data_IF_633499704242
#
_entry.id   IF_633499704242
#
_cell.length_a   1.000
_cell.length_b   1.000
_cell.length_c   1.000
_cell.angle_alpha   90.00
_cell.angle_beta   90.00
_cell.angle_gamma   90.00
#
_symmetry.space_group_name_H-M   'P 1'
#
loop_
_entity.id
_entity.type
_entity.pdbx_description
1 polymer ?
#
# COMPACT_ATOMS: atom_id res chain seq x y z
N UNK A 1 -20.15 1.44 13.71
CA UNK A 1 -20.31 3.20 13.62
C UNK A 1 -19.53 3.79 13.04
N UNK A 2 -18.44 4.05 14.44
CA UNK A 2 -17.33 4.69 14.41
C UNK A 2 -16.24 5.06 12.61
N UNK A 3 -16.12 3.58 12.70
CA UNK A 3 -15.24 3.38 11.47
C UNK A 3 -16.13 3.77 10.19
N UNK A 4 -17.56 3.76 9.73
CA UNK A 4 -18.59 4.02 8.92
C UNK A 4 -18.62 5.10 8.59
N UNK A 5 -18.43 6.09 9.70
CA UNK A 5 -18.47 7.52 9.76
C UNK A 5 -17.26 8.17 9.51
N UNK A 6 -16.18 7.63 9.67
CA UNK A 6 -15.04 8.22 9.24
C UNK A 6 -14.69 7.72 8.06
N UNK A 7 -14.55 6.81 7.22
CA UNK A 7 -14.90 6.42 6.06
C UNK A 7 -15.74 7.37 5.08
N UNK A 8 -17.25 7.44 5.52
CA UNK A 8 -17.88 8.37 4.55
C UNK A 8 -17.12 9.95 4.91
N UNK A 9 -16.19 10.67 5.50
CA UNK A 9 -15.49 11.57 5.78
C UNK A 9 -14.62 11.86 5.22
N UNK A 10 -13.93 9.97 4.66
CA UNK A 10 -12.39 10.08 3.97
C UNK A 10 -12.56 10.69 2.80
N UNK A 11 -11.74 10.93 2.25
CA UNK A 11 -11.16 11.73 0.39
C UNK A 11 -10.44 10.73 -0.22
N UNK A 12 -10.79 10.53 -1.19
CA UNK A 12 -9.57 10.46 -2.41
C UNK A 12 -8.50 11.03 -2.52
N UNK A 13 -7.21 10.74 -1.92
CA UNK A 13 -5.98 11.41 -1.64
C UNK A 13 -5.64 11.97 -3.48
N UNK A 14 -6.01 11.76 -4.77
CA UNK A 14 -5.64 12.17 -5.87
C UNK A 14 -6.58 12.96 -6.53
N UNK A 15 -7.70 12.64 -5.64
CA UNK A 15 -9.07 13.66 -6.87
C UNK A 15 -10.07 14.67 -5.58
N UNK A 16 -9.30 14.48 -4.32
CA UNK A 16 -10.28 14.92 -3.14
C UNK A 16 -11.51 14.76 -3.17
N UNK A 17 -11.89 13.65 -4.25
CA UNK A 17 -13.28 13.31 -4.14
C UNK A 17 -13.70 12.08 -2.59
N UNK A 18 -14.92 12.54 -2.13
CA UNK A 18 -15.66 11.00 -1.02
C UNK A 18 -15.44 9.82 -2.12
N UNK A 19 -15.08 9.36 -0.40
CA UNK A 19 -15.20 7.48 -0.95
C UNK A 19 -16.36 7.31 -1.14
N UNK A 20 -16.79 6.49 -2.56
CA UNK A 20 -18.69 6.59 -2.89
C UNK A 20 -18.86 5.53 -1.64
N UNK A 21 -20.26 5.57 -1.80
CA UNK A 21 -20.96 4.41 -0.57
C UNK A 21 -21.09 2.75 -0.85
N UNK A 22 -20.65 2.73 -2.21
CA UNK A 22 -20.99 1.40 -2.52
C UNK A 22 -19.48 0.41 -2.42
N UNK A 23 -18.32 1.45 -2.67
CA UNK A 23 -16.88 1.15 -2.19
C UNK A 23 -17.09 0.60 -0.54
N UNK A 24 -17.45 1.36 0.21
CA UNK A 24 -17.73 1.33 1.35
C UNK A 24 -18.01 0.12 2.03
N UNK A 25 -19.09 -0.21 1.45
CA UNK A 25 -20.17 -1.98 1.63
C UNK A 25 -19.64 -2.55 1.04
N UNK A 26 -18.70 -2.11 0.06
CA UNK A 26 -17.76 -3.82 -0.03
C UNK A 26 -16.46 -3.52 0.28
N UNK A 27 -16.31 -2.97 1.13
CA UNK A 27 -15.49 -3.06 2.20
C UNK A 27 -15.58 -3.88 3.48
N UNK A 28 -17.11 -2.89 3.69
CA UNK A 28 -17.29 -3.59 5.26
C UNK A 28 -18.01 -4.75 4.87
N UNK A 29 -18.56 -5.18 4.13
CA UNK A 29 -19.11 -6.93 3.79
C UNK A 29 -17.60 -7.89 3.80
N UNK A 30 -16.65 -7.73 3.15
CA UNK A 30 -15.43 -8.14 3.16
C UNK A 30 -14.80 -8.37 4.58
N UNK A 31 -15.06 -7.00 5.41
CA UNK A 31 -14.23 -7.02 6.59
C UNK A 31 -14.94 -8.44 7.92
N UNK A 32 -16.42 -8.15 7.09
CA UNK A 32 -17.57 -9.04 7.59
C UNK A 32 -17.28 -10.49 7.49
N UNK A 33 -16.97 -11.11 6.10
CA UNK A 33 -16.98 -12.12 5.50
C UNK A 33 -15.53 -12.44 6.61
N UNK A 34 -14.60 -11.83 6.34
CA UNK A 34 -13.18 -12.28 6.99
C UNK A 34 -13.31 -12.28 8.59
N UNK A 35 -13.64 -11.88 8.97
CA UNK A 35 -14.01 -11.55 10.84
C UNK A 35 -14.74 -12.96 10.41
N UNK A 36 -15.94 -13.43 10.29
CA UNK A 36 -16.18 -14.43 10.33
C UNK A 36 -15.47 -16.23 9.68
N UNK A 37 -14.68 -16.13 8.95
CA UNK A 37 -13.54 -16.82 8.56
C UNK A 37 -12.28 -16.72 10.10
N UNK A 38 -11.99 -15.76 10.50
CA UNK A 38 -11.05 -15.66 11.90
C UNK A 38 -12.26 -15.93 13.02
N UNK A 39 -13.35 -16.10 12.87
CA UNK A 39 -13.74 -16.85 14.40
C UNK A 39 -13.60 -18.64 14.11
N UNK A 40 -14.56 -19.03 12.92
CA UNK A 40 -14.02 -20.29 12.68
C UNK A 40 -13.03 -20.77 12.76
N UNK A 41 -11.69 -19.76 12.09
CA UNK A 41 -10.60 -20.62 12.36
C UNK A 41 -10.06 -20.64 13.92
N UNK A 42 -10.47 -19.66 15.01
CA UNK A 42 -10.57 -19.26 16.07
C UNK A 42 -10.97 -20.66 17.10
N UNK A 43 -12.45 -21.31 16.66
CA UNK A 43 -12.90 -22.00 17.11
C UNK A 43 -12.24 -23.63 16.65
N UNK A 44 -11.74 -23.83 15.48
CA UNK A 44 -10.85 -25.02 15.02
C UNK A 44 -10.02 -25.21 16.03
N UNK A 45 -9.36 -23.87 16.41
CA UNK A 45 -8.02 -23.81 17.24
C UNK A 45 -8.10 -24.23 18.81
N UNK A 46 -9.30 -23.77 19.45
CA UNK A 46 -10.09 -24.07 20.71
C UNK A 46 -9.98 -25.67 20.56
N UNK A 47 -10.92 -26.23 19.83
CA UNK A 47 -11.30 -27.83 19.41
C UNK A 47 -9.91 -28.15 19.24
N UNK A 48 -8.79 -28.09 18.70
CA UNK A 48 -7.97 -28.81 18.24
C UNK A 48 -6.75 -28.44 19.63
N UNK A 49 -6.72 -27.64 20.36
CA UNK A 49 -6.05 -27.40 21.88
C UNK A 49 -6.66 -28.24 23.08
N UNK A 50 -8.24 -28.15 22.78
CA UNK A 50 -8.69 -28.87 23.79
C UNK A 50 -8.52 -30.47 23.44
N UNK A 51 -8.33 -31.00 22.38
CA UNK A 51 -7.78 -32.15 22.15
C UNK A 51 -6.60 -32.72 22.53
N UNK A 52 -5.33 -31.66 22.18
CA UNK A 52 -4.33 -31.47 22.63
C UNK A 52 -4.09 -31.79 23.81
N UNK A 53 -4.77 -31.45 24.74
CA UNK A 53 -4.88 -31.33 26.32
C UNK A 53 -5.09 -33.14 26.68
N UNK A 54 -5.97 -33.16 26.46
CA UNK A 54 -6.62 -34.36 26.47
C UNK A 54 -5.80 -35.60 26.26
N UNK A 55 -5.00 -35.45 24.82
CA UNK A 55 -4.11 -36.78 24.38
C UNK A 55 -2.47 -36.72 25.58
N UNK A 56 -2.51 -35.21 25.97
CA UNK A 56 -0.97 -35.00 26.55
C UNK A 56 -1.71 -35.57 28.20
N UNK A 57 -3.31 -35.42 28.55
CA UNK A 57 -3.47 -36.09 29.66
C UNK A 57 -3.25 -37.68 29.80
N UNK A 58 -3.96 -37.87 28.89
CA UNK A 58 -3.99 -39.82 28.39
C UNK A 58 -2.53 -40.48 28.34
N UNK A 59 -1.52 -39.57 28.02
CA UNK A 59 -0.21 -40.10 27.80
C UNK A 59 0.69 -40.17 29.38
N UNK A 60 -0.20 -39.34 29.87
CA UNK A 60 0.58 -39.01 31.56
C UNK A 60 0.27 -40.00 32.49
N UNK A 61 -1.00 -40.53 32.02
CA UNK A 61 -1.47 -41.99 32.83
C UNK A 61 -0.98 -43.15 32.74
N UNK A 62 -0.85 -43.20 31.26
CA UNK A 62 0.12 -44.05 30.74
C UNK A 62 0.75 -44.37 31.09
N UNK A 63 1.52 -43.44 30.87
CA UNK A 63 3.54 -43.22 32.07
C UNK A 63 3.32 -43.65 33.47
N UNK A 64 2.29 -43.18 34.09
CA UNK A 64 2.18 -43.10 35.81
C UNK A 64 1.72 -45.23 35.90
N UNK A 65 0.88 -45.54 34.75
CA UNK A 65 1.02 -47.10 34.85
C UNK A 65 2.36 -47.80 34.78
N UNK A 66 2.48 -47.78 33.35
CA UNK A 66 4.20 -48.01 33.58
C UNK A 66 5.15 -47.80 34.66
N UNK A 67 5.06 -46.33 35.38
CA UNK A 67 5.63 -47.04 36.83
C UNK A 67 5.31 -47.52 37.86
N UNK A 68 3.63 -47.42 37.60
CA UNK A 68 3.40 -48.75 38.61
C UNK A 68 3.78 -50.06 37.82
N UNK A 69 3.63 -50.55 37.04
CA UNK A 69 3.92 -51.76 36.28
C UNK A 69 5.77 -51.55 36.75
N UNK A 70 6.70 -50.86 36.23
CA UNK A 70 7.89 -51.24 36.85
C UNK A 70 8.18 -51.60 38.19
N UNK A 71 7.71 -50.94 39.30
CA UNK A 71 7.55 -51.03 40.58
C UNK A 71 7.29 -52.47 40.79
N UNK A 72 5.82 -52.89 40.68
CA UNK A 72 5.81 -54.25 40.88
C UNK A 72 6.26 -55.25 40.17
N UNK A 73 6.86 -55.11 39.01
CA UNK A 73 7.80 -56.18 38.26
C UNK A 73 9.59 -56.10 39.17
N UNK A 74 9.75 -54.86 39.84
CA UNK A 74 10.86 -54.68 40.98
C UNK A 74 10.46 -56.10 42.24
N UNK A 75 9.51 -55.42 42.40
CA UNK A 75 9.11 -56.34 43.94
C UNK A 75 8.85 -57.95 43.69
N UNK A 76 8.20 -58.27 42.06
CA UNK A 76 7.84 -59.79 41.96
C UNK A 76 9.25 -60.45 41.52
N UNK A 77 10.51 -59.47 41.19
CA UNK A 77 11.85 -60.58 40.87
C UNK A 77 12.44 -60.41 42.34
N UNK A 78 12.50 -59.66 43.07
CA UNK A 78 13.14 -59.89 44.54
C UNK A 78 12.20 -60.90 44.91
N UNK A 79 10.63 -60.86 45.32
CA UNK A 79 10.21 -62.07 45.70
C UNK A 79 10.37 -63.14 44.62
N UNK A 80 10.70 -63.41 43.64
CA UNK A 80 11.15 -64.90 43.23
C UNK A 80 12.35 -65.27 43.16
N UNK A 81 13.48 -63.99 43.47
CA UNK A 81 15.16 -64.83 43.68
C UNK A 81 14.84 -65.13 45.46
N UNK A 82 13.58 -64.53 46.35
CA UNK A 82 13.62 -65.13 47.95
C UNK A 82 12.88 -66.39 47.88
N UNK A 83 11.78 -66.37 46.64
CA UNK A 83 11.11 -67.81 46.45
C UNK A 83 11.92 -69.02 46.29
N UNK A 84 13.22 -69.11 45.20
CA UNK A 84 14.26 -69.69 44.66
C UNK A 84 14.96 -69.96 45.97
N UNK A 85 14.91 -69.75 47.22
CA UNK A 85 15.66 -70.67 48.07
C UNK A 85 14.66 -71.96 49.08
N UNK A 86 13.29 -72.12 48.23
CA UNK A 86 12.58 -73.17 48.99
C UNK A 86 11.59 -74.25 48.24
N UNK A 87 12.22 -75.59 48.26
CA UNK A 87 11.43 -76.52 48.14
C UNK A 87 11.87 -77.35 46.53
N UNK A 88 12.69 -78.76 47.06
CA UNK A 88 12.67 -79.91 46.56
C UNK A 88 11.31 -80.75 47.17
N UNK A 89 10.63 -81.27 46.47
CA UNK A 89 9.92 -82.23 46.18
C UNK A 89 9.20 -82.62 45.36
N UNK A 90 9.02 -83.89 44.48
CA UNK A 90 8.65 -83.96 43.24
C UNK A 90 7.19 -84.28 43.48
N UNK A 91 6.16 -84.64 42.32
CA UNK A 91 4.83 -85.24 42.11
C UNK A 91 3.82 -83.91 42.46
N UNK A 92 4.03 -83.00 42.81
CA UNK A 92 3.08 -81.53 42.41
C UNK A 92 3.99 -80.71 41.59
N UNK A 93 5.01 -81.17 40.91
CA UNK A 93 5.84 -80.39 39.88
C UNK A 93 4.73 -79.83 38.26
N UNK A 94 4.11 -81.25 37.99
CA UNK A 94 3.38 -80.78 36.94
C UNK A 94 2.22 -79.99 37.25
N UNK A 95 1.52 -79.59 38.12
CA UNK A 95 0.84 -79.09 38.25
C UNK A 95 0.65 -77.42 38.48
N UNK A 96 2.01 -77.21 39.33
CA UNK A 96 2.74 -76.10 40.18
C UNK A 96 3.20 -75.42 38.26
N UNK A 97 4.19 -76.64 37.76
CA UNK A 97 4.71 -76.12 35.62
C UNK A 97 3.49 -75.52 35.43
N UNK A 98 2.49 -76.06 35.14
CA UNK A 98 1.27 -75.49 34.41
C UNK A 98 0.66 -74.54 35.14
N UNK A 99 0.33 -74.23 36.50
CA UNK A 99 0.04 -72.67 37.01
C UNK A 99 1.24 -71.39 36.58
N UNK A 100 2.40 -71.87 36.30
CA UNK A 100 3.61 -70.64 36.24
C UNK A 100 3.91 -70.68 34.97
N UNK A 101 2.76 -71.96 34.04
CA UNK A 101 3.60 -71.61 32.33
C UNK A 101 2.26 -70.68 31.81
N UNK A 102 1.15 -70.58 32.45
CA UNK A 102 -0.01 -70.08 32.08
C UNK A 102 0.52 -68.71 31.92
N UNK A 103 0.44 -68.08 33.14
CA UNK A 103 1.24 -66.73 33.34
C UNK A 103 1.98 -66.32 32.63
N UNK A 104 3.37 -67.48 32.75
CA UNK A 104 4.63 -67.20 31.59
C UNK A 104 4.19 -66.81 30.14
N UNK A 105 3.06 -67.69 29.61
CA UNK A 105 2.67 -67.69 28.67
C UNK A 105 2.19 -66.39 27.82
N UNK A 106 0.56 -66.30 29.23
CA UNK A 106 0.46 -64.49 29.44
C UNK A 106 1.08 -63.61 28.84
N UNK A 107 2.70 -63.54 29.63
CA UNK A 107 3.68 -62.56 29.49
C UNK A 107 4.27 -62.24 28.55
N UNK A 108 4.15 -63.50 27.78
CA UNK A 108 5.24 -63.26 26.33
C UNK A 108 4.49 -62.98 25.49
N UNK A 109 2.79 -63.68 25.30
CA UNK A 109 2.32 -62.90 24.43
C UNK A 109 1.99 -61.05 25.09
N UNK A 110 1.99 -60.86 25.63
CA UNK A 110 1.75 -59.26 26.29
C UNK A 110 3.01 -58.61 25.76
N UNK A 111 4.48 -59.36 26.12
CA UNK A 111 5.41 -58.56 25.88
C UNK A 111 5.59 -58.62 24.28
N UNK A 112 5.13 -59.79 23.35
CA UNK A 112 5.08 -59.50 22.07
C UNK A 112 4.00 -58.42 21.34
N UNK A 113 2.81 -58.38 22.11
CA UNK A 113 2.27 -57.47 21.73
C UNK A 113 2.94 -55.62 21.76
N UNK A 114 2.84 -55.76 22.80
CA UNK A 114 4.08 -54.27 23.63
C UNK A 114 4.79 -54.22 22.41
N UNK A 115 5.98 -54.93 21.60
CA UNK A 115 6.78 -54.78 20.90
C UNK A 115 5.73 -54.90 19.27
N UNK A 116 5.15 -54.75 19.27
CA UNK A 116 4.05 -54.74 17.45
C UNK A 116 3.97 -53.18 17.76
N UNK A 117 3.36 -53.17 19.34
CA UNK A 117 2.89 -51.36 19.56
C UNK A 117 4.01 -50.50 19.40
N UNK A 118 5.23 -50.96 20.01
CA UNK A 118 6.20 -49.84 19.85
C UNK A 118 6.63 -49.90 18.68
N UNK A 119 6.37 -50.91 17.74
CA UNK A 119 6.95 -50.99 16.42
C UNK A 119 6.39 -49.73 15.68
N UNK A 120 5.03 -50.07 15.53
CA UNK A 120 3.59 -48.99 15.03
C UNK A 120 4.01 -47.73 15.45
N UNK A 121 4.15 -47.44 16.90
CA UNK A 121 4.27 -46.23 17.11
C UNK A 121 5.67 -45.47 16.35
N UNK A 122 6.69 -45.95 16.44
CA UNK A 122 8.01 -46.01 15.87
C UNK A 122 7.66 -45.63 14.38
N UNK A 123 6.80 -46.26 13.52
CA UNK A 123 6.53 -45.96 12.25
C UNK A 123 6.00 -44.33 12.03
N UNK A 124 4.91 -44.38 12.92
CA UNK A 124 3.75 -43.38 13.09
C UNK A 124 5.10 -42.11 13.46
N UNK A 125 6.00 -41.93 14.46
CA UNK A 125 7.14 -40.80 14.58
C UNK A 125 7.63 -40.38 13.60
N UNK A 126 7.87 -41.23 12.81
CA UNK A 126 8.95 -41.53 11.54
C UNK A 126 8.41 -40.68 10.49
N UNK A 127 7.09 -41.44 10.34
CA UNK A 127 5.95 -40.72 8.93
C UNK A 127 5.65 -39.16 9.50
N UNK A 128 5.62 -39.01 11.11
CA UNK A 128 4.93 -37.48 11.28
C UNK A 128 6.37 -36.29 11.11
N UNK A 129 7.77 -37.54 11.50
CA UNK A 129 9.01 -36.32 11.34
C UNK A 129 8.97 -36.18 9.75
N UNK A 130 8.66 -37.32 8.82
CA UNK A 130 8.62 -36.79 7.64
C UNK A 130 7.74 -35.53 6.78
N UNK A 131 6.88 -35.81 7.36
CA UNK A 131 5.86 -34.80 7.05
C UNK A 131 6.46 -33.13 7.80
N UNK A 132 6.83 -33.18 8.76
CA UNK A 132 7.47 -32.19 9.50
C UNK A 132 8.82 -31.58 8.71
N UNK A 133 9.41 -32.55 8.05
CA UNK A 133 10.56 -32.07 6.83
C UNK A 133 10.05 -31.68 5.77
N UNK A 134 9.13 -32.50 4.97
CA UNK A 134 8.33 -31.67 3.59
C UNK A 134 7.72 -30.02 4.59
N UNK A 135 6.99 -29.69 5.12
CA UNK A 135 6.54 -28.52 5.60
C UNK A 135 7.52 -27.81 5.96
N UNK A 136 8.82 -27.59 6.62
CA UNK A 136 10.06 -26.97 6.64
C UNK A 136 10.69 -26.76 5.25
N UNK A 137 10.77 -27.63 4.42
CA UNK A 137 11.02 -27.08 2.69
C UNK A 137 9.98 -26.25 2.25
N UNK A 138 8.84 -26.13 2.10
CA UNK A 138 7.60 -25.73 2.01
C UNK A 138 7.65 -24.17 2.60
N UNK A 139 7.80 -24.49 3.95
CA UNK A 139 8.35 -22.92 4.31
C UNK A 139 9.18 -22.09 3.73
N UNK A 140 10.24 -22.59 3.82
CA UNK A 140 11.60 -21.96 3.47
C UNK A 140 11.33 -21.49 1.55
N UNK A 141 10.95 -22.27 0.57
CA UNK A 141 10.33 -22.05 -0.13
C UNK A 141 9.26 -20.54 -0.03
N UNK A 142 8.78 -20.75 0.56
CA UNK A 142 7.84 -19.35 0.50
C UNK A 142 8.31 -18.34 1.21
N UNK A 143 9.30 -18.16 2.09
CA UNK A 143 9.89 -17.33 2.75
C UNK A 143 10.99 -17.00 1.52
N UNK A 144 11.40 -17.59 0.51
CA UNK A 144 12.19 -17.17 -0.64
C UNK A 144 11.41 -16.36 -1.48
N UNK A 145 10.27 -16.59 -1.54
CA UNK A 145 9.15 -16.20 -2.67
C UNK A 145 8.65 -14.85 -1.60
N UNK A 146 8.28 -14.96 -0.35
CA UNK A 146 8.01 -13.32 0.10
C UNK A 146 8.97 -12.66 0.23
N UNK A 147 10.41 -13.04 0.32
CA UNK A 147 11.69 -12.17 0.07
C UNK A 147 11.55 -11.55 -1.49
N UNK A 148 11.50 -11.91 -2.74
CA UNK A 148 11.27 -11.68 -3.83
C UNK A 148 10.38 -10.62 -4.10
N UNK A 149 8.84 -10.88 -3.41
CA UNK A 149 8.00 -9.68 -3.42
C UNK A 149 8.40 -8.64 -2.91
N UNK A 150 8.86 -8.84 -1.66
CA UNK A 150 8.97 -7.52 -0.50
C UNK A 150 10.24 -6.47 -1.30
N UNK A 151 11.32 -7.66 -1.89
CA UNK A 151 12.29 -6.36 -3.46
C UNK A 151 11.87 -5.84 -3.94
N UNK A 152 10.50 -6.91 -4.47
CA UNK A 152 9.81 -5.86 -6.05
C UNK A 152 8.78 -4.95 -5.49
N UNK A 153 8.46 -4.87 -4.14
CA UNK A 153 7.44 -3.92 -3.66
C UNK A 153 8.03 -2.55 -3.46
N UNK A 154 9.51 -2.69 -2.88
CA UNK A 154 10.08 -1.68 -2.73
C UNK A 154 10.87 -1.20 -3.87
N UNK A 155 11.38 -1.80 -4.71
CA UNK A 155 11.46 -1.41 -6.35
C UNK A 155 10.00 -0.20 -6.72
N UNK A 156 9.09 -0.74 -6.60
CA UNK A 156 7.79 -0.44 -7.04
C UNK A 156 7.65 1.07 -6.31
N UNK A 157 7.68 0.87 -4.74
CA UNK A 157 7.56 2.29 -3.87
C UNK A 157 8.17 3.42 -4.43
N UNK A 158 9.83 3.16 -4.51
CA UNK A 158 10.64 3.73 -4.96
C UNK A 158 10.37 4.38 -6.28
N UNK A 159 9.82 3.75 -7.72
CA UNK A 159 9.37 4.42 -8.99
C UNK A 159 8.17 5.09 -8.78
N UNK A 160 7.67 4.54 -7.98
CA UNK A 160 6.77 5.55 -7.37
C UNK A 160 6.80 7.02 -6.92
N UNK A 161 7.29 7.04 -6.28
CA UNK A 161 7.87 8.66 -5.48
C UNK A 161 8.66 9.17 -6.50
N UNK A 162 9.67 8.28 -7.61
CA UNK A 162 9.64 9.05 -8.65
C UNK A 162 9.25 10.03 -9.54
N UNK A 163 7.96 8.95 -9.67
CA UNK A 163 7.42 9.37 -10.84
C UNK A 163 6.12 10.84 -9.63
N UNK A 164 5.99 10.40 -9.12
CA UNK A 164 5.63 11.84 -7.84
C UNK A 164 6.27 12.80 -7.62
N UNK A 165 7.33 12.82 -7.79
CA UNK A 165 8.29 13.84 -7.64
C UNK A 165 8.43 14.70 -9.20
N UNK A 166 8.25 14.26 -10.42
CA UNK A 166 8.43 14.42 -11.44
C UNK A 166 7.08 15.13 -11.85
N UNK A 167 5.77 14.47 -11.29
CA UNK A 167 4.45 15.07 -10.87
C UNK A 167 4.78 16.09 -10.97
N UNK A 168 5.18 16.30 -9.23
CA UNK A 168 4.87 17.69 -8.41
C UNK A 168 6.20 19.23 -9.20
N UNK A 169 7.15 18.63 -9.82
CA UNK A 169 8.00 19.47 -10.68
C UNK A 169 6.95 20.01 -11.83
N UNK A 170 6.00 19.23 -12.45
CA UNK A 170 5.43 19.51 -13.54
C UNK A 170 4.47 20.40 -13.08
N UNK A 171 3.62 20.25 -11.58
CA UNK A 171 2.70 21.07 -11.02
C UNK A 171 3.37 22.77 -10.65
N UNK A 172 4.16 22.47 -10.52
CA UNK A 172 4.93 24.03 -10.52
C UNK A 172 5.20 24.50 -11.55
N UNK A 173 5.69 23.88 -12.80
CA UNK A 173 6.19 24.53 -13.76
C UNK A 173 4.52 25.06 -14.39
N UNK A 174 3.44 24.41 -14.37
CA UNK A 174 2.34 24.30 -15.22
C UNK A 174 1.65 26.10 -14.02
N UNK A 175 1.89 25.51 -12.68
CA UNK A 175 1.21 26.82 -11.96
C UNK A 175 2.33 28.21 -12.17
N UNK A 176 3.54 28.19 -12.48
CA UNK A 176 4.34 29.48 -13.61
C UNK A 176 4.20 30.01 -14.57
N UNK A 177 3.52 29.06 -15.13
CA UNK A 177 2.92 29.15 -16.60
C UNK A 177 1.69 29.60 -16.35
N UNK A 178 0.78 29.46 -15.63
CA UNK A 178 -0.11 29.97 -15.40
C UNK A 178 -0.04 31.72 -15.02
N UNK A 179 1.08 31.71 -13.84
CA UNK A 179 0.93 33.05 -13.43
C UNK A 179 1.89 34.08 -14.57
N UNK A 180 2.44 33.14 -15.85
CA UNK A 180 2.98 34.41 -16.37
C UNK A 180 2.09 34.93 -17.77
N UNK A 181 0.60 33.73 -17.75
CA UNK A 181 -0.48 34.21 -18.85
C UNK A 181 -0.99 35.26 -17.82
N UNK A 182 -1.41 35.37 -16.65
CA UNK A 182 -1.74 36.19 -15.84
C UNK A 182 -1.29 37.77 -16.01
N UNK A 183 0.33 37.66 -15.69
CA UNK A 183 1.34 38.76 -15.33
C UNK A 183 0.71 39.28 -17.44
N UNK A 184 1.01 38.71 -18.24
CA UNK A 184 1.17 38.85 -19.66
C UNK A 184 -0.26 39.77 -19.93
N UNK A 185 -1.47 39.01 -19.78
CA UNK A 185 -2.62 39.31 -19.66
C UNK A 185 -2.60 40.89 -19.18
N UNK A 186 -2.27 40.87 -17.83
CA UNK A 186 -2.66 42.22 -17.13
C UNK A 186 -1.42 43.65 -17.58
N UNK A 187 -0.74 43.15 -18.65
CA UNK A 187 0.47 43.92 -18.93
C UNK A 187 -0.26 44.32 -20.51
N UNK A 188 -0.84 43.44 -21.34
CA UNK A 188 -1.53 43.76 -22.81
C UNK A 188 -2.82 44.49 -22.28
N UNK A 189 -3.44 44.24 -21.13
CA UNK A 189 -5.05 44.91 -20.48
C UNK A 189 -4.54 46.34 -20.45
N UNK A 190 -3.49 46.71 -19.90
CA UNK A 190 -2.96 48.05 -18.95
C UNK A 190 -2.24 48.64 -20.52
N UNK A 191 -1.74 48.94 -21.68
CA UNK A 191 -1.26 48.37 -23.20
C UNK A 191 -2.62 49.49 -23.50
N UNK A 192 -3.58 48.49 -23.62
CA UNK A 192 -5.42 48.43 -24.50
C UNK A 192 -5.61 49.96 -23.69
N UNK A 193 -5.81 50.40 -22.22
CA UNK A 193 -6.13 51.59 -21.39
C UNK A 193 -5.53 52.47 -21.81
N UNK A 194 -4.17 52.25 -22.53
CA UNK A 194 -3.16 53.64 -22.22
C UNK A 194 -3.30 54.01 -23.66
N UNK A 195 -3.42 52.72 -24.68
CA UNK A 195 -3.59 53.18 -25.76
C UNK A 195 -4.87 53.89 -25.89
N UNK A 196 -6.13 53.08 -25.64
CA UNK A 196 -7.31 53.83 -25.80
C UNK A 196 -7.59 55.55 -25.15
N UNK A 197 -6.44 55.77 -24.08
CA UNK A 197 -6.51 57.14 -23.56
C UNK A 197 -5.63 58.24 -24.52
N UNK A 198 -4.59 57.70 -25.25
CA UNK A 198 -4.05 57.95 -25.95
C UNK A 198 -4.63 58.52 -27.36
N UNK A 199 -5.44 57.80 -27.67
CA UNK A 199 -6.66 57.62 -28.94
C UNK A 199 -7.37 58.78 -28.38
N UNK A 200 -8.25 58.64 -27.23
CA UNK A 200 -9.24 59.67 -27.03
C UNK A 200 -8.11 61.21 -27.26
N UNK A 201 -7.13 61.44 -26.39
CA UNK A 201 -6.24 62.54 -26.15
C UNK A 201 -5.85 62.89 -27.93
N UNK A 202 -5.85 62.10 -28.53
CA UNK A 202 -5.22 61.98 -30.33
C UNK A 202 -6.28 62.44 -30.82
N UNK A 203 -7.40 62.50 -30.64
CA UNK A 203 -9.06 62.81 -31.49
C UNK A 203 -9.36 63.98 -31.90
N UNK A 204 -8.37 64.45 -31.40
CA UNK A 204 -8.99 66.03 -31.71
C UNK A 204 -7.44 66.25 -33.06
N UNK A 205 -6.21 65.56 -32.96
CA UNK A 205 -5.32 65.90 -33.98
C UNK A 205 -5.23 64.79 -34.86
N UNK A 206 -5.96 63.57 -35.26
CA UNK A 206 -6.48 63.32 -35.73
C UNK A 206 -7.66 63.23 -37.45
N UNK A 207 -8.39 64.34 -36.69
CA UNK A 207 -9.35 65.25 -37.47
C UNK A 207 -9.05 65.42 -38.92
N UNK A 208 -9.07 64.80 -39.54
CA UNK A 208 -9.00 64.70 -41.24
C UNK A 208 -9.86 66.45 -41.89
N UNK A 209 -10.49 66.50 -41.07
CA UNK A 209 -11.08 68.63 -41.38
C UNK A 209 -10.04 69.29 -40.83
N UNK A 210 -9.34 69.18 -39.61
CA UNK A 210 -8.65 70.01 -38.90
C UNK A 210 -7.59 70.10 -40.06
N UNK A 211 -6.82 69.23 -40.19
CA UNK A 211 -5.97 68.53 -40.79
C UNK A 211 -5.61 69.24 -42.10
N UNK A 212 -6.82 69.16 -42.98
CA UNK A 212 -7.30 69.89 -44.54
C UNK A 212 -7.62 71.33 -44.28
N UNK A 213 -8.15 71.77 -42.97
CA UNK A 213 -8.01 73.12 -42.68
C UNK A 213 -6.67 73.32 -42.72
N UNK A 214 -6.05 72.87 -42.10
CA UNK A 214 -4.49 73.59 -41.60
C UNK A 214 -3.21 73.55 -43.46
N UNK A 215 -4.12 72.55 -44.03
CA UNK A 215 -3.37 72.67 -45.20
C UNK A 215 -3.78 74.00 -46.32
N UNK A 216 -5.09 74.11 -45.78
CA UNK A 216 -6.14 74.93 -46.66
C UNK A 216 -5.51 76.54 -46.05
N UNK A 217 -5.43 76.89 -44.77
CA UNK A 217 -4.54 77.82 -44.26
C UNK A 217 -3.32 78.13 -45.06
N UNK A 218 -2.35 76.89 -44.68
CA UNK A 218 -1.13 77.11 -45.18
C UNK A 218 -0.64 77.31 -46.64
N UNK A 219 -2.04 77.34 -47.16
CA UNK A 219 -1.87 77.90 -49.07
C UNK A 219 -2.11 78.85 -48.97
N UNK A 220 -3.42 79.15 -48.22
CA UNK A 220 -3.57 81.17 -48.47
C UNK A 220 -2.76 81.80 -47.58
N UNK A 221 -2.06 81.67 -46.55
CA UNK A 221 -0.65 82.16 -46.27
C UNK A 221 0.11 82.05 -47.17
N UNK A 222 0.63 81.49 -48.21
CA UNK A 222 1.54 81.19 -49.47
C UNK A 222 0.90 82.52 -50.27
N UNK A 223 -0.20 82.22 -50.67
CA UNK A 223 -0.45 83.26 -51.67
C UNK A 223 -0.92 84.65 -51.00
N UNK A 224 -1.13 84.85 -49.85
CA UNK A 224 -1.10 86.03 -49.16
C UNK A 224 0.37 87.14 -49.34
N UNK A 225 1.47 85.83 -49.02
CA UNK A 225 2.62 86.44 -48.98
C UNK A 225 3.23 86.64 -50.26
N UNK A 226 3.08 85.88 -51.51
CA UNK A 226 3.36 86.37 -52.41
C UNK A 226 2.46 87.72 -53.06
N UNK A 227 1.58 88.02 -52.63
CA UNK A 227 0.61 88.93 -52.68
C UNK A 227 1.36 90.55 -52.50
N UNK A 228 1.73 90.35 -51.09
CA UNK A 228 2.02 91.28 -50.57
C UNK A 228 3.44 91.49 -50.83
N UNK A 229 4.21 90.67 -51.54
CA UNK A 229 5.58 90.79 -52.29
C UNK A 229 5.01 91.54 -53.58
N UNK A 230 4.42 91.11 -54.33
CA UNK A 230 3.85 91.90 -55.40
C UNK A 230 3.74 92.84 -55.52
N UNK A 231 2.96 93.66 -54.03
CA UNK A 231 2.07 94.83 -54.12
C UNK A 231 3.58 95.56 -53.40
N UNK A 232 4.46 95.04 -52.62
CA UNK A 232 5.77 95.53 -52.19
C UNK A 232 6.69 95.95 -53.62
N UNK A 233 6.74 95.15 -54.53
CA UNK A 233 7.52 95.40 -56.04
C UNK A 233 6.65 96.49 -56.54
N UNK A 234 5.27 96.35 -56.65
CA UNK A 234 4.68 97.39 -57.79
C UNK A 234 4.62 98.90 -56.93
N UNK A 235 4.49 98.93 -55.33
CA UNK A 235 4.95 100.30 -55.18
C UNK A 235 6.37 100.73 -54.82
N UNK A 236 7.40 100.00 -55.28
CA UNK A 236 8.54 100.20 -55.35
C UNK A 236 8.85 100.44 -57.03
N UNK A 237 8.42 100.09 -57.80
CA UNK A 237 8.28 100.49 -59.12
C UNK A 237 7.16 102.05 -58.70
N UNK A 238 6.13 102.71 -58.63
CA UNK A 238 6.02 103.23 -58.43
C UNK A 238 6.39 104.66 -57.41
N UNK A 239 7.04 104.04 -56.57
CA UNK A 239 8.01 105.44 -55.79
C UNK A 239 9.15 105.73 -57.12
N UNK A 240 9.87 104.42 -57.58
CA UNK A 240 11.39 104.90 -58.52
C UNK A 240 10.45 105.84 -60.16
N UNK A 241 9.05 105.93 -60.40
CA UNK A 241 8.73 106.77 -60.93
C UNK A 241 8.40 108.49 -60.48
N UNK A 242 8.05 108.22 -59.14
CA UNK A 242 7.78 109.39 -58.78
C UNK A 242 8.72 110.13 -58.64
N UNK A 243 10.03 109.36 -58.32
CA UNK A 243 11.38 110.03 -57.49
C UNK A 243 12.28 110.38 -59.10
N UNK A 244 11.65 109.86 -60.41
CA UNK A 244 12.13 110.21 -61.74
C UNK A 244 11.74 111.81 -62.38
N UNK A 245 10.42 112.18 -61.46
CA UNK A 245 10.27 113.28 -61.96
C UNK A 245 10.43 114.53 -60.99
#
# INVERSE_FOLDING_TARGET
EFKRQVARNSEYVRSGKKIPLKVIQEVEDFELDKNSEVEEARGTHITLKNRLTKLEEELRKKDQLAEGLHLIGSSLTVQTSEMQAFVGRPVILVKHLALLFVPAMWWSSDFEQLKIENQTLSEKIEERQEQVQRLKKKTVTTIQVLAHMREKMQFLEKRGETIHSSLAELDKELVGQRDLIAKTKHDRDEYRTENDRLRQQAGIVDSKLITKDHENRKARVAELKEIVAALHGNHKRLLNYVAKR
#
